data_IF_189023155185
#
_entry.id   IF_189023155185
#
_cell.length_a   1.000
_cell.length_b   1.000
_cell.length_c   1.000
_cell.angle_alpha   90.00
_cell.angle_beta   90.00
_cell.angle_gamma   90.00
#
_symmetry.space_group_name_H-M   'P 1'
#
loop_
_entity.id
_entity.type
_entity.pdbx_description
1 polymer ?
#
# COMPACT_ATOMS: atom_id res chain seq x y z
N UNK A 1 -30.79 -12.42 -45.75
CA UNK A 1 -30.70 -12.28 -44.53
C UNK A 1 -28.72 -12.11 -44.34
N UNK A 2 -28.44 -10.24 -43.82
CA UNK A 2 -27.61 -10.07 -43.11
C UNK A 2 -26.55 -11.29 -42.27
N UNK A 3 -25.61 -11.17 -42.36
CA UNK A 3 -24.69 -10.46 -41.13
C UNK A 3 -23.26 -11.36 -41.37
N UNK A 4 -21.83 -9.60 -41.84
CA UNK A 4 -20.94 -9.91 -41.24
C UNK A 4 -20.10 -10.14 -40.26
N UNK A 5 -19.20 -10.53 -39.56
CA UNK A 5 -18.59 -10.66 -38.54
C UNK A 5 -17.16 -9.58 -38.39
N UNK A 6 -17.07 -8.69 -38.49
CA UNK A 6 -15.93 -7.51 -38.25
C UNK A 6 -15.49 -7.49 -36.99
N UNK A 7 -14.62 -8.10 -36.58
CA UNK A 7 -13.85 -7.97 -35.15
C UNK A 7 -13.24 -6.61 -35.07
N UNK A 8 -13.42 -5.88 -34.53
CA UNK A 8 -13.32 -4.83 -33.74
C UNK A 8 -13.03 -4.34 -32.44
N UNK A 9 -11.84 -3.37 -32.70
CA UNK A 9 -10.70 -3.80 -31.37
C UNK A 9 -11.56 -3.04 -29.63
N UNK A 10 -11.16 -3.72 -29.01
CA UNK A 10 -11.36 -3.66 -27.59
C UNK A 10 -9.98 -2.83 -26.84
N UNK A 11 -10.76 -1.59 -26.88
CA UNK A 11 -9.81 -0.60 -26.03
C UNK A 11 -10.43 -0.78 -24.82
N UNK A 12 -10.34 -1.52 -23.52
CA UNK A 12 -10.81 -1.08 -22.19
C UNK A 12 -10.35 0.42 -21.90
N UNK A 13 -10.83 1.40 -22.16
CA UNK A 13 -10.42 2.68 -21.56
C UNK A 13 -11.40 2.78 -19.66
N UNK A 14 -10.35 2.49 -18.63
CA UNK A 14 -10.86 2.93 -17.64
C UNK A 14 -11.15 3.91 -17.33
N UNK A 15 -12.67 4.24 -17.42
CA UNK A 15 -13.52 5.51 -17.48
C UNK A 15 -13.75 5.32 -15.82
N UNK A 16 -12.95 6.42 -15.74
CA UNK A 16 -12.87 6.87 -14.12
C UNK A 16 -14.66 8.04 -14.13
N UNK A 17 -15.85 6.95 -14.37
CA UNK A 17 -17.50 7.77 -13.96
C UNK A 17 -17.20 8.67 -13.27
N UNK A 18 -16.72 9.91 -12.97
CA UNK A 18 -17.19 10.47 -11.58
C UNK A 18 -18.77 10.94 -11.57
N UNK A 19 -19.53 10.01 -11.04
CA UNK A 19 -20.67 10.26 -10.52
C UNK A 19 -20.83 11.53 -9.76
N UNK A 20 -21.48 12.22 -10.20
CA UNK A 20 -22.02 13.62 -9.16
C UNK A 20 -22.88 13.23 -8.32
N UNK A 21 -22.35 14.20 -7.25
CA UNK A 21 -23.49 14.40 -6.22
C UNK A 21 -24.01 13.41 -5.50
N UNK A 22 -23.29 11.81 -4.59
CA UNK A 22 -24.57 11.47 -3.24
C UNK A 22 -23.12 11.73 -2.01
N UNK A 23 -23.96 12.26 -1.42
CA UNK A 23 -23.31 12.23 0.27
C UNK A 23 -22.68 10.51 0.51
N UNK A 24 -21.85 10.43 0.37
CA UNK A 24 -20.80 9.62 2.00
C UNK A 24 -19.47 10.07 1.96
N UNK A 25 -19.55 11.29 2.89
CA UNK A 25 -18.68 11.29 3.69
C UNK A 25 -18.31 9.91 4.08
N UNK A 26 -17.37 8.71 3.20
CA UNK A 26 -17.04 7.58 4.23
C UNK A 26 -16.21 8.32 5.44
N UNK A 27 -16.46 8.63 6.60
CA UNK A 27 -15.99 9.07 7.26
C UNK A 27 -14.34 9.17 7.20
N UNK A 28 -13.76 10.19 7.56
CA UNK A 28 -12.17 9.94 6.83
C UNK A 28 -11.14 8.68 7.81
N UNK A 29 -11.85 8.27 9.17
CA UNK A 29 -12.04 7.34 9.91
C UNK A 29 -12.30 5.93 9.23
N UNK A 30 -13.17 5.43 8.00
CA UNK A 30 -13.61 4.53 7.68
C UNK A 30 -12.60 4.25 6.12
N UNK A 31 -12.28 5.21 5.80
CA UNK A 31 -11.31 5.50 4.40
C UNK A 31 -10.05 5.06 5.12
N UNK A 32 -9.44 5.75 6.27
CA UNK A 32 -7.90 5.46 6.92
C UNK A 32 -7.59 4.17 7.54
N UNK A 33 -9.28 3.16 7.59
CA UNK A 33 -9.29 1.87 8.38
C UNK A 33 -8.83 0.91 6.91
N UNK A 34 -9.72 1.63 5.98
CA UNK A 34 -9.52 0.54 5.07
C UNK A 34 -8.20 0.12 4.57
N UNK A 35 -7.54 1.77 4.22
CA UNK A 35 -6.05 1.84 3.60
C UNK A 35 -5.58 1.31 4.59
N UNK A 36 -5.40 1.46 6.22
CA UNK A 36 -4.62 0.56 6.99
C UNK A 36 -4.74 -0.74 7.10
N UNK A 37 -5.78 -1.35 6.60
CA UNK A 37 -6.16 -2.98 6.37
C UNK A 37 -5.61 -3.27 5.03
N UNK A 38 -5.31 -2.54 4.22
CA UNK A 38 -4.79 -2.79 3.18
C UNK A 38 -2.47 -2.76 2.93
N UNK A 39 -2.77 -2.06 4.00
CA UNK A 39 -1.22 -1.79 4.56
C UNK A 39 -0.64 -2.99 4.83
N UNK A 40 -1.62 -2.72 6.32
CA UNK A 40 -1.44 -4.39 7.37
C UNK A 40 -0.77 -5.93 6.48
N UNK A 41 -1.70 -5.83 5.27
CA UNK A 41 -2.09 -7.14 4.93
C UNK A 41 -0.43 -6.71 3.91
N UNK A 42 -0.58 -5.95 2.89
CA UNK A 42 0.87 -6.08 2.53
C UNK A 42 2.14 -5.97 3.28
N UNK A 43 1.93 -5.23 4.17
CA UNK A 43 3.13 -5.65 5.07
C UNK A 43 3.31 -7.06 5.89
N UNK A 44 2.47 -7.96 5.76
CA UNK A 44 2.50 -9.02 6.96
C UNK A 44 3.05 -9.91 5.50
N UNK A 45 2.70 -9.86 3.95
CA UNK A 45 2.89 -10.45 2.98
C UNK A 45 4.77 -10.18 2.90
N UNK A 46 4.99 -8.96 2.68
CA UNK A 46 6.48 -8.21 2.88
C UNK A 46 7.37 -8.97 3.95
N UNK A 47 6.76 -9.06 5.00
CA UNK A 47 7.55 -9.42 6.47
C UNK A 47 7.87 -10.77 6.19
N UNK A 48 7.16 -11.76 5.53
CA UNK A 48 7.30 -13.09 5.56
C UNK A 48 8.39 -13.26 4.26
N UNK A 49 8.35 -12.64 3.35
CA UNK A 49 9.48 -12.81 2.32
C UNK A 49 10.90 -12.16 2.98
N UNK A 50 10.75 -10.71 3.24
CA UNK A 50 11.82 -10.65 4.15
C UNK A 50 12.57 -11.43 5.06
N UNK A 51 11.60 -12.54 5.88
CA UNK A 51 12.48 -13.49 6.44
C UNK A 51 13.01 -14.52 5.93
N UNK A 52 11.92 -14.59 5.37
CA UNK A 52 12.60 -15.78 4.40
C UNK A 52 13.93 -15.58 3.57
N UNK A 53 13.84 -14.39 3.53
CA UNK A 53 15.10 -13.96 2.10
C UNK A 53 16.24 -13.12 3.48
N UNK A 54 16.17 -13.84 4.37
CA UNK A 54 17.57 -13.30 5.57
C UNK A 54 17.22 -11.79 5.83
N UNK A 55 16.64 -11.27 6.17
CA UNK A 55 16.10 -9.79 6.39
C UNK A 55 16.41 -8.97 5.46
N UNK A 56 15.92 -9.67 4.44
CA UNK A 56 16.66 -8.60 3.18
C UNK A 56 15.36 -8.40 2.14
N UNK A 57 14.85 -7.36 1.58
CA UNK A 57 13.49 -6.76 0.42
C UNK A 57 14.37 -6.96 -1.00
N UNK A 58 14.00 -8.40 -1.83
CA UNK A 58 14.48 -8.48 -3.21
C UNK A 58 13.38 -7.81 -3.96
N UNK A 59 13.66 -6.70 -4.56
CA UNK A 59 12.51 -6.24 -5.46
C UNK A 59 12.59 -6.66 -6.87
N UNK A 60 13.17 -7.46 -7.35
CA UNK A 60 13.39 -8.49 -8.16
C UNK A 60 12.32 -9.72 -8.49
N UNK A 61 12.30 -10.07 -6.99
CA UNK A 61 10.95 -11.06 -6.88
C UNK A 61 9.51 -10.14 -7.36
N UNK A 62 9.03 -10.58 -8.06
CA UNK A 62 7.88 -10.57 -8.30
C UNK A 62 6.18 -10.38 -7.69
N UNK A 63 6.25 -11.38 -6.63
CA UNK A 63 5.40 -11.20 -5.73
C UNK A 63 5.43 -9.84 -4.45
N UNK A 64 7.13 -9.78 -4.38
CA UNK A 64 7.80 -8.33 -3.63
C UNK A 64 7.30 -7.18 -3.65
N UNK A 65 7.35 -7.40 -5.30
CA UNK A 65 7.52 -6.13 -5.74
C UNK A 65 6.01 -6.04 -6.00
N UNK A 66 4.80 -6.65 -6.14
CA UNK A 66 3.26 -6.44 -5.99
C UNK A 66 2.66 -5.93 -4.75
N UNK A 67 3.40 -6.46 -3.86
CA UNK A 67 3.11 -6.24 -2.32
C UNK A 67 3.40 -5.04 -1.94
N UNK A 68 4.98 -4.17 -2.97
CA UNK A 68 5.62 -3.08 -2.39
C UNK A 68 4.53 -1.91 -2.90
N UNK A 69 4.00 -2.54 -4.72
CA UNK A 69 3.26 -1.51 -5.27
C UNK A 69 2.13 -1.41 -4.51
N UNK A 70 1.51 -2.53 -3.88
CA UNK A 70 -0.02 -2.25 -3.03
C UNK A 70 0.67 -1.65 -1.57
N UNK A 71 1.18 -1.63 -1.25
CA UNK A 71 1.81 -0.80 -0.13
C UNK A 71 1.77 0.32 -0.51
N UNK A 72 2.37 1.15 -1.28
CA UNK A 72 2.74 2.14 -2.15
C UNK A 72 1.36 3.21 -2.15
N UNK A 73 0.21 2.49 -3.07
CA UNK A 73 -0.73 3.03 -3.00
C UNK A 73 -1.43 3.27 -1.23
N UNK A 74 -1.60 2.44 -0.46
CA UNK A 74 -1.87 2.16 0.95
C UNK A 74 -1.91 3.62 1.83
N UNK A 75 -0.10 3.90 0.91
CA UNK A 75 0.05 4.96 2.37
C UNK A 75 -0.13 6.16 1.41
N UNK A 76 -0.59 5.78 -0.08
CA UNK A 76 -0.30 7.61 -0.91
C UNK A 76 -0.90 8.90 0.14
N UNK A 77 -1.95 8.40 1.25
CA UNK A 77 -2.51 9.58 2.16
C UNK A 77 -2.07 9.72 3.42
N UNK A 78 -1.33 9.21 3.80
CA UNK A 78 -0.30 8.71 5.19
C UNK A 78 0.35 9.63 5.40
N UNK A 79 0.70 11.23 4.66
CA UNK A 79 1.84 11.76 4.99
C UNK A 79 0.78 13.14 4.88
N UNK A 80 -0.03 13.14 4.11
CA UNK A 80 -0.99 14.31 4.64
C UNK A 80 -2.44 14.43 5.54
N UNK A 81 -2.29 13.36 6.15
CA UNK A 81 -2.73 13.04 7.30
C UNK A 81 -2.29 12.75 8.90
N UNK A 82 -0.78 12.89 8.79
CA UNK A 82 0.02 12.52 9.45
C UNK A 82 -0.33 13.13 11.30
N UNK A 83 -0.89 14.20 10.97
CA UNK A 83 -1.06 15.56 11.94
C UNK A 83 -3.03 14.68 12.79
N UNK A 84 -3.70 14.41 11.93
CA UNK A 84 -5.21 13.56 12.18
C UNK A 84 -4.72 12.75 12.93
N UNK A 85 -4.95 12.85 14.26
CA UNK A 85 -5.66 11.44 15.55
C UNK A 85 -6.28 10.39 15.33
N UNK A 86 -7.06 11.41 15.04
CA UNK A 86 -8.73 9.86 14.33
C UNK A 86 -8.13 9.03 13.38
N UNK A 87 -7.98 10.05 12.13
CA UNK A 87 -7.26 9.35 11.09
C UNK A 87 -5.68 7.90 11.28
N UNK A 88 -4.88 8.40 11.75
CA UNK A 88 -4.15 7.82 12.94
C UNK A 88 -4.69 6.77 13.41
N UNK A 89 -5.56 6.78 14.54
CA UNK A 89 -5.77 5.89 15.13
C UNK A 89 -6.67 4.33 14.51
N UNK A 90 -7.41 5.12 13.66
CA UNK A 90 -8.20 4.41 12.62
C UNK A 90 -7.92 3.40 11.56
N UNK A 91 -6.22 4.13 11.02
CA UNK A 91 -5.28 3.42 9.99
C UNK A 91 -4.40 2.50 11.19
N UNK A 92 -3.97 2.91 11.95
CA UNK A 92 -2.97 1.70 13.06
C UNK A 92 -4.13 0.40 13.22
N UNK A 93 -5.80 0.78 13.65
CA UNK A 93 -6.67 -0.26 13.89
C UNK A 93 -7.07 -0.95 12.15
N UNK A 94 -6.60 -0.36 11.55
CA UNK A 94 -6.99 -1.13 10.27
C UNK A 94 -5.87 -1.76 10.15
N UNK A 95 -4.76 -1.75 10.15
CA UNK A 95 -3.33 -2.21 10.07
C UNK A 95 -3.39 -3.14 11.20
N UNK A 96 -3.87 -3.21 12.41
CA UNK A 96 -3.83 -4.25 12.69
C UNK A 96 -4.63 -5.52 11.90
N UNK A 97 -5.55 -5.50 11.44
CA UNK A 97 -6.60 -6.38 11.55
C UNK A 97 -5.86 -6.88 9.99
N UNK A 98 -5.74 -5.75 9.23
CA UNK A 98 -4.65 -6.74 7.84
C UNK A 98 -3.60 -7.10 8.72
N UNK A 99 -2.57 -7.05 9.09
CA UNK A 99 -1.58 -7.71 9.86
C UNK A 99 -1.63 -9.09 10.06
N UNK A 100 -2.78 -9.80 10.21
CA UNK A 100 -2.88 -11.09 10.32
C UNK A 100 -1.86 -11.75 11.54
N UNK A 101 -1.75 -10.77 12.43
CA UNK A 101 -1.30 -11.07 14.10
C UNK A 101 0.44 -10.74 14.00
N UNK A 102 0.62 -10.44 12.80
CA UNK A 102 2.33 -10.16 12.77
C UNK A 102 2.50 -8.91 13.25
N UNK A 103 1.44 -7.82 13.68
CA UNK A 103 1.38 -6.22 14.29
C UNK A 103 0.83 -6.48 15.26
N UNK A 104 1.04 -5.93 16.31
CA UNK A 104 0.44 -5.78 17.67
C UNK A 104 0.28 -3.89 17.97
N UNK A 105 -0.44 -3.62 18.64
CA UNK A 105 -0.84 -2.08 19.26
C UNK A 105 0.59 -1.77 19.63
N UNK A 106 1.80 -2.57 20.17
CA UNK A 106 3.09 -1.93 20.75
C UNK A 106 3.74 -1.50 19.37
N UNK A 107 3.75 -2.15 18.41
CA UNK A 107 4.59 -2.15 17.03
C UNK A 107 4.19 -1.26 16.09
N UNK A 108 3.01 -1.15 16.35
CA UNK A 108 2.34 -0.38 14.73
C UNK A 108 2.27 1.08 15.17
N UNK A 109 2.31 1.06 16.03
CA UNK A 109 2.91 2.65 16.32
C UNK A 109 3.55 3.02 15.73
N UNK A 110 4.63 2.72 16.16
CA UNK A 110 6.20 2.69 15.17
C UNK A 110 6.27 2.22 13.75
N UNK A 111 6.02 1.06 13.46
CA UNK A 111 5.51 0.86 11.66
C UNK A 111 5.13 2.08 11.52
N UNK A 112 3.89 2.83 11.58
CA UNK A 112 3.00 3.98 11.19
C UNK A 112 4.03 5.18 11.32
N UNK A 113 4.79 4.99 12.03
CA UNK A 113 5.53 6.42 11.82
C UNK A 113 7.09 6.05 11.18
N UNK A 114 7.48 4.78 11.03
CA UNK A 114 8.12 4.94 10.33
C UNK A 114 7.77 4.64 8.49
N UNK A 115 6.43 4.44 8.26
CA UNK A 115 5.74 4.40 7.03
C UNK A 115 5.44 6.28 6.80
N UNK A 116 5.22 7.02 7.24
CA UNK A 116 5.12 8.48 7.10
C UNK A 116 6.40 9.33 6.97
N UNK A 117 7.31 8.36 7.55
CA UNK A 117 8.65 9.15 7.49
C UNK A 117 9.50 8.68 5.92
N UNK A 118 9.09 7.33 5.50
CA UNK A 118 9.80 6.44 4.74
C UNK A 118 8.74 6.88 3.02
N UNK A 119 7.22 7.69 3.74
CA UNK A 119 6.27 7.73 2.22
C UNK A 119 7.13 8.04 0.82
N UNK A 120 8.05 9.28 1.12
CA UNK A 120 8.50 9.38 -0.21
C UNK A 120 9.47 8.44 -1.29
N UNK A 121 10.33 7.85 -0.04
CA UNK A 121 10.98 6.24 -0.78
C UNK A 121 9.74 5.46 -1.52
N UNK A 122 9.12 5.31 -0.83
CA UNK A 122 7.70 4.15 -0.89
C UNK A 122 7.13 4.45 -1.83
N UNK A 123 6.77 5.91 -2.18
CA UNK A 123 5.58 6.45 -3.26
C UNK A 123 6.14 6.02 -4.57
N UNK A 124 7.44 6.03 -4.80
CA UNK A 124 8.05 5.98 -6.45
C UNK A 124 7.90 4.49 -6.99
N UNK A 125 7.64 3.40 -6.42
CA UNK A 125 7.73 2.33 -6.31
C UNK A 125 7.17 1.63 -7.79
N UNK A 126 5.82 2.30 -8.00
CA UNK A 126 4.91 1.36 -9.09
C UNK A 126 5.62 2.57 -10.38
N UNK A 127 6.20 3.59 -10.29
CA UNK A 127 6.68 4.28 -11.40
C UNK A 127 8.28 3.91 -11.99
N UNK A 128 8.60 3.41 -11.65
CA UNK A 128 10.42 3.57 -11.43
C UNK A 128 10.71 2.26 -11.99
N UNK A 129 11.67 1.97 -13.12
CA UNK A 129 13.00 1.12 -13.49
C UNK A 129 14.23 1.57 -13.34
N UNK A 130 14.58 2.30 -11.81
CA UNK A 130 15.22 2.66 -12.00
C UNK A 130 15.75 2.09 -10.58
N UNK A 131 16.86 1.14 -10.24
CA UNK A 131 17.93 -0.16 -9.55
C UNK A 131 17.54 1.25 -8.41
N UNK A 132 18.03 2.43 -8.57
CA UNK A 132 18.30 2.93 -7.24
C UNK A 132 17.14 3.16 -6.93
N UNK A 133 16.00 3.66 -7.31
CA UNK A 133 14.71 4.12 -6.49
C UNK A 133 14.26 2.63 -5.90
N UNK A 134 14.54 1.46 -6.77
CA UNK A 134 14.21 0.50 -6.06
C UNK A 134 14.88 -0.20 -5.00
N UNK A 135 16.44 0.19 -4.69
CA UNK A 135 17.27 -0.17 -3.71
C UNK A 135 16.94 1.28 -2.65
N UNK A 136 16.63 1.80 -2.94
CA UNK A 136 16.30 3.16 -1.53
C UNK A 136 14.92 2.41 -1.04
N UNK A 137 13.49 2.31 -1.99
CA UNK A 137 12.81 1.90 -1.38
C UNK A 137 12.38 0.15 -0.72
N UNK A 138 13.54 -0.81 -1.14
CA UNK A 138 13.79 -1.94 -0.11
C UNK A 138 14.90 -1.53 0.62
N UNK A 139 15.30 -0.55 0.91
CA UNK A 139 15.93 -0.19 2.56
C UNK A 139 15.36 0.44 3.37
N UNK A 140 14.54 1.46 2.70
CA UNK A 140 13.27 1.61 3.67
C UNK A 140 12.01 0.73 4.41
N UNK A 141 11.63 -0.13 3.21
CA UNK A 141 10.73 -1.48 3.97
C UNK A 141 11.54 -2.21 4.20
N UNK A 142 12.81 -2.69 4.19
CA UNK A 142 13.49 -3.12 5.45
C UNK A 142 13.98 -3.15 6.85
N UNK A 143 13.58 -1.21 6.94
CA UNK A 143 14.11 -0.67 8.31
C UNK A 143 12.51 -0.76 8.86
N UNK A 144 11.31 -0.36 8.08
CA UNK A 144 10.02 -0.57 8.48
C UNK A 144 9.72 -2.22 8.79
N UNK A 145 10.01 -3.06 8.15
CA UNK A 145 9.71 -4.76 8.57
C UNK A 145 10.82 -5.22 9.52
N UNK A 146 11.88 -4.93 10.43
CA UNK A 146 12.53 -4.69 11.35
C UNK A 146 11.76 -3.89 12.76
N UNK A 147 10.93 -3.63 12.33
CA UNK A 147 9.87 -2.92 13.82
C UNK A 147 9.13 -3.96 14.29
N UNK A 148 8.67 -5.41 13.65
CA UNK A 148 7.98 -5.98 13.61
C UNK A 148 7.99 -7.30 14.77
#
# INVERSE_FOLDING_TARGET
MKKSVFFMILAVAFAFASCSSMSNVASSDSVAKTAGTSCGSSLANLYRSYKAAGNKINMNDASVLTNAIALSTSISGLKQNSKDSNYRKSYIAGMLLGGAGLLTETNASNVYDGLVTSSNALSNINTSSSTTTLTTAANALSTILGLF
#
